data_IF_772308951453
#
_entry.id   IF_772308951453
#
_cell.length_a   1.000
_cell.length_b   1.000
_cell.length_c   1.000
_cell.angle_alpha   90.00
_cell.angle_beta   90.00
_cell.angle_gamma   90.00
#
_symmetry.space_group_name_H-M   'P 1'
#
loop_
_entity.id
_entity.type
_entity.pdbx_description
1 polymer ?
#
# COMPACT_ATOMS: atom_id res chain seq x y z
N UNK A 1 13.15 -15.05 44.27
CA UNK A 1 12.74 -16.50 43.39
C UNK A 1 13.33 -15.20 41.92
N UNK A 2 14.02 -14.66 42.04
CA UNK A 2 14.59 -13.22 41.52
C UNK A 2 15.39 -13.81 39.58
N UNK A 3 15.78 -15.00 39.28
CA UNK A 3 16.29 -15.66 38.32
C UNK A 3 15.62 -16.26 37.33
N UNK A 4 14.69 -16.72 38.04
CA UNK A 4 13.06 -16.63 37.24
C UNK A 4 12.63 -15.76 36.53
N UNK A 5 12.09 -15.03 37.29
CA UNK A 5 11.77 -13.26 37.01
C UNK A 5 12.31 -12.84 35.54
N UNK A 6 13.38 -12.76 35.68
CA UNK A 6 15.00 -11.79 34.91
C UNK A 6 14.77 -12.78 33.67
N UNK A 7 14.87 -14.05 34.10
CA UNK A 7 14.91 -15.29 32.55
C UNK A 7 13.43 -14.86 31.83
N UNK A 8 12.55 -14.72 32.81
CA UNK A 8 10.96 -14.55 31.93
C UNK A 8 11.15 -13.14 30.93
N UNK A 9 11.83 -12.59 31.62
CA UNK A 9 11.49 -10.95 30.94
C UNK A 9 12.60 -10.68 30.37
N UNK A 10 13.98 -11.80 30.35
CA UNK A 10 14.86 -11.80 28.71
C UNK A 10 14.30 -12.57 27.83
N UNK A 11 13.68 -13.64 27.96
CA UNK A 11 13.35 -14.28 26.96
C UNK A 11 11.96 -13.64 26.31
N UNK A 12 11.31 -13.07 26.83
CA UNK A 12 10.21 -12.15 25.96
C UNK A 12 10.27 -10.68 25.60
N UNK A 13 11.58 -10.06 25.80
CA UNK A 13 12.32 -9.08 25.07
C UNK A 13 13.11 -9.76 23.87
N UNK A 14 13.46 -10.72 23.84
CA UNK A 14 14.39 -11.80 22.60
C UNK A 14 13.29 -11.79 21.64
N UNK A 15 11.80 -12.82 22.26
CA UNK A 15 10.92 -12.95 20.97
C UNK A 15 10.43 -11.71 20.45
N UNK A 16 9.95 -10.47 21.45
CA UNK A 16 9.43 -8.99 21.13
C UNK A 16 10.46 -8.77 20.05
N UNK A 17 11.82 -9.03 20.15
CA UNK A 17 12.75 -8.62 19.29
C UNK A 17 12.88 -9.03 17.47
N UNK A 18 12.92 -10.29 18.16
CA UNK A 18 12.74 -11.37 16.87
C UNK A 18 10.97 -10.82 16.15
N UNK A 19 10.40 -11.04 16.66
CA UNK A 19 8.82 -10.77 15.84
C UNK A 19 8.80 -8.95 15.08
N UNK A 20 9.39 -8.10 16.07
CA UNK A 20 9.11 -6.95 15.41
C UNK A 20 10.24 -7.13 14.10
N UNK A 21 11.45 -7.83 14.11
CA UNK A 21 12.60 -7.53 12.74
C UNK A 21 11.67 -8.34 11.55
N UNK A 22 10.95 -9.36 12.07
CA UNK A 22 9.63 -10.23 11.27
C UNK A 22 9.02 -9.00 10.69
N UNK A 23 8.63 -8.83 11.28
CA UNK A 23 7.31 -7.94 10.71
C UNK A 23 8.17 -6.59 10.06
N UNK A 24 8.49 -5.97 10.71
CA UNK A 24 9.32 -4.89 9.88
C UNK A 24 10.53 -5.44 8.50
N UNK A 25 10.38 -6.52 8.27
CA UNK A 25 11.18 -7.30 7.14
C UNK A 25 9.86 -7.69 6.30
N UNK A 26 8.62 -8.02 6.50
CA UNK A 26 7.66 -8.12 6.07
C UNK A 26 7.06 -7.12 5.45
N UNK A 27 7.07 -5.62 6.08
CA UNK A 27 6.58 -5.08 5.70
C UNK A 27 7.19 -3.97 4.89
N UNK A 28 8.90 -4.20 5.03
CA UNK A 28 9.53 -3.43 4.20
C UNK A 28 9.18 -4.53 2.32
N UNK A 29 9.19 -5.52 2.83
CA UNK A 29 9.17 -6.32 1.56
C UNK A 29 7.88 -6.14 0.30
N UNK A 30 7.00 -5.88 1.78
CA UNK A 30 5.51 -5.60 0.81
C UNK A 30 5.61 -3.86 0.35
N UNK A 31 6.66 -3.23 0.82
CA UNK A 31 6.59 -1.73 0.26
C UNK A 31 7.52 -1.52 -0.59
N UNK A 32 8.13 -2.88 -1.38
CA UNK A 32 8.59 -2.63 -2.18
C UNK A 32 7.97 -3.29 -3.55
N UNK A 33 6.81 -3.94 -3.11
CA UNK A 33 5.72 -4.60 -4.22
C UNK A 33 4.78 -3.43 -4.52
N UNK A 34 4.55 -2.46 -3.57
CA UNK A 34 3.31 -1.60 -2.97
C UNK A 34 3.86 -0.22 -3.93
N UNK A 35 3.72 -0.41 -5.11
CA UNK A 35 3.45 0.61 -6.36
C UNK A 35 4.09 0.19 -7.24
N UNK A 36 3.55 -0.85 -8.62
CA UNK A 36 3.78 -0.30 -10.36
C UNK A 36 3.00 0.96 -9.44
N UNK A 37 3.56 1.86 -10.44
CA UNK A 37 2.69 3.90 -10.40
C UNK A 37 1.70 2.87 -11.64
N UNK A 38 0.59 2.90 -10.57
CA UNK A 38 -0.55 2.72 -11.77
C UNK A 38 -0.31 4.03 -12.74
N UNK A 39 -0.26 4.14 -13.29
CA UNK A 39 -0.06 5.40 -14.44
C UNK A 39 -1.58 5.63 -14.42
N UNK A 40 -1.58 6.58 -14.07
CA UNK A 40 -2.99 7.06 -13.59
C UNK A 40 -4.25 6.72 -14.54
N UNK A 41 -4.63 5.46 -14.76
CA UNK A 41 -5.38 4.35 -15.83
C UNK A 41 -6.35 5.68 -16.18
N UNK A 42 -7.21 6.52 -15.45
CA UNK A 42 -8.26 7.83 -15.64
C UNK A 42 -7.79 8.65 -15.99
N UNK A 43 -8.35 10.06 -16.61
CA UNK A 43 -8.21 10.64 -16.94
C UNK A 43 -9.64 11.53 -16.42
N UNK A 44 -9.59 13.10 -15.69
CA UNK A 44 -11.39 13.47 -15.74
C UNK A 44 -11.64 14.21 -16.92
N UNK A 45 -12.74 13.76 -17.50
CA UNK A 45 -13.44 14.36 -18.62
C UNK A 45 -13.48 15.82 -18.61
N UNK A 46 -13.07 17.31 -19.74
CA UNK A 46 -13.44 18.28 -19.63
C UNK A 46 -14.46 18.51 -19.52
N UNK A 47 -15.58 17.59 -20.13
CA UNK A 47 -17.17 18.84 -19.67
C UNK A 47 -17.88 18.23 -19.07
N UNK A 48 -17.59 17.28 -18.22
CA UNK A 48 -18.26 16.82 -17.10
C UNK A 48 -18.06 16.33 -15.78
N UNK A 49 -16.47 16.24 -15.69
CA UNK A 49 -15.45 16.34 -14.36
C UNK A 49 -15.61 14.91 -14.03
N UNK A 50 -15.97 13.75 -14.95
CA UNK A 50 -16.09 12.45 -14.44
C UNK A 50 -15.15 11.64 -14.93
N UNK A 51 -14.57 10.66 -14.20
CA UNK A 51 -13.12 10.22 -14.62
C UNK A 51 -13.60 8.60 -15.34
N UNK A 52 -12.70 8.94 -16.52
CA UNK A 52 -12.45 8.16 -17.46
C UNK A 52 -11.49 7.57 -17.90
N UNK A 53 -11.42 6.49 -19.06
CA UNK A 53 -9.92 5.99 -19.19
C UNK A 53 -9.23 6.84 -20.22
N UNK A 54 -7.51 7.13 -20.14
CA UNK A 54 -7.01 7.28 -20.28
C UNK A 54 -7.30 7.19 -21.84
N UNK A 55 -7.31 6.34 -22.69
CA UNK A 55 -7.47 6.05 -23.99
C UNK A 55 -8.93 6.29 -24.77
N UNK A 56 -9.80 7.01 -23.73
CA UNK A 56 -11.19 7.58 -24.23
C UNK A 56 -11.37 8.51 -25.47
N UNK A 57 -11.48 8.14 -26.08
CA UNK A 57 -11.94 9.02 -27.41
C UNK A 57 -13.04 10.00 -27.43
N UNK A 58 -14.06 9.19 -26.57
CA UNK A 58 -15.83 9.46 -26.81
C UNK A 58 -15.48 9.64 -24.74
N UNK A 59 -16.12 10.39 -24.20
CA UNK A 59 -16.64 10.27 -22.49
C UNK A 59 -18.24 8.87 -22.11
N UNK A 60 -18.41 8.41 -21.43
CA UNK A 60 -19.43 7.22 -21.40
C UNK A 60 -20.80 7.92 -20.64
N UNK A 61 -20.15 8.96 -19.74
CA UNK A 61 -20.98 9.90 -18.96
C UNK A 61 -22.09 10.94 -19.52
N UNK A 62 -21.11 11.66 -20.50
CA UNK A 62 -22.06 12.78 -21.38
C UNK A 62 -21.71 13.12 -22.68
N UNK A 63 -21.32 11.73 -23.70
CA UNK A 63 -21.21 11.64 -24.77
C UNK A 63 -20.26 12.71 -25.66
N UNK A 64 -19.79 13.49 -25.24
CA UNK A 64 -18.42 14.49 -25.81
C UNK A 64 -17.21 13.67 -26.31
N UNK A 65 -16.91 14.66 -27.08
CA UNK A 65 -15.56 14.07 -28.01
C UNK A 65 -14.37 14.41 -27.59
N UNK A 66 -13.33 13.63 -26.62
CA UNK A 66 -12.26 13.78 -26.11
C UNK A 66 -11.14 13.91 -26.68
N UNK A 67 -10.74 15.13 -27.79
CA UNK A 67 -9.30 14.74 -29.02
C UNK A 67 -8.79 15.28 -27.83
#
# INVERSE_FOLDING_TARGET
NYGVFINQVASFLIVAFVIFLFVKSINKLRSTDEKPEVKPTTKECPHCNMQIPLNATRCPYCTSELT
#
